data_IF_512107739111
#
_entry.id   IF_512107739111
#
_cell.length_a   1.000
_cell.length_b   1.000
_cell.length_c   1.000
_cell.angle_alpha   90.00
_cell.angle_beta   90.00
_cell.angle_gamma   90.00
#
_symmetry.space_group_name_H-M   'P 1'
#
loop_
_entity.id
_entity.type
_entity.pdbx_description
1 polymer ?
#
# COMPACT_ATOMS: atom_id res chain seq x y z
N UNK A 1 -2.48 8.10 14.47
CA UNK A 1 -2.74 9.20 13.42
C UNK A 1 -3.38 9.03 12.16
N UNK A 2 -4.57 9.19 11.37
CA UNK A 2 -5.34 9.12 10.02
C UNK A 2 -5.22 10.11 9.35
N UNK A 3 -4.27 10.10 8.12
CA UNK A 3 -4.26 10.66 7.49
C UNK A 3 -5.50 10.84 6.13
N UNK A 4 -6.67 11.56 6.58
CA UNK A 4 -7.84 11.20 5.26
C UNK A 4 -7.34 11.79 3.90
N UNK A 5 -8.30 11.61 2.82
CA UNK A 5 -8.06 12.19 1.68
C UNK A 5 -6.76 12.56 0.91
N UNK A 6 -5.45 11.46 1.49
CA UNK A 6 -4.13 11.31 1.07
C UNK A 6 -4.41 11.21 -0.22
N UNK A 7 -2.97 12.03 -0.52
CA UNK A 7 -2.38 11.12 -1.83
C UNK A 7 -2.56 12.41 -3.27
N UNK A 8 -1.54 12.80 -3.89
CA UNK A 8 -1.27 13.81 -4.29
C UNK A 8 -2.46 13.86 -5.61
N UNK A 9 -2.69 12.65 -6.12
CA UNK A 9 -3.31 12.55 -7.18
C UNK A 9 -5.14 12.26 -6.75
N UNK A 10 -5.15 11.98 -5.38
CA UNK A 10 -6.70 11.37 -5.71
C UNK A 10 -7.34 12.34 -4.63
N UNK A 11 -6.93 13.41 -3.97
CA UNK A 11 -7.48 14.51 -3.94
C UNK A 11 -7.93 15.63 -4.71
N UNK A 12 -8.26 14.89 -6.32
CA UNK A 12 -8.48 16.07 -7.27
C UNK A 12 -9.44 17.27 -7.08
N UNK A 13 -9.10 18.61 -7.44
CA UNK A 13 -9.47 19.49 -7.77
C UNK A 13 -9.75 20.64 -6.33
N UNK A 14 -8.90 20.24 -5.16
CA UNK A 14 -8.59 21.26 -3.87
C UNK A 14 -7.23 21.43 -4.01
N UNK A 15 -5.91 21.34 -4.96
CA UNK A 15 -5.04 21.44 -5.59
C UNK A 15 -4.02 22.00 -4.66
N UNK A 16 -3.06 23.15 -4.63
CA UNK A 16 -1.94 22.96 -4.09
C UNK A 16 -1.66 22.70 -2.71
N UNK A 17 -3.07 23.15 -1.89
CA UNK A 17 -2.60 23.74 -0.54
C UNK A 17 -3.34 21.80 -0.08
N UNK A 18 -3.65 21.22 -0.63
CA UNK A 18 -4.11 20.10 0.01
C UNK A 18 -3.83 18.57 -1.28
N UNK A 19 -3.72 19.03 -1.98
CA UNK A 19 -3.13 17.76 -2.17
C UNK A 19 -1.81 16.93 -1.86
N UNK A 20 -1.30 16.22 -0.85
CA UNK A 20 -0.72 15.94 -0.12
C UNK A 20 0.07 14.50 -0.64
N UNK A 21 1.34 14.94 -1.46
CA UNK A 21 2.18 13.69 -1.93
C UNK A 21 3.58 13.22 -0.92
N UNK A 22 3.80 14.33 0.59
CA UNK A 22 5.00 14.60 0.84
C UNK A 22 5.02 14.11 2.87
N UNK A 23 3.16 13.71 3.19
CA UNK A 23 3.55 13.52 4.44
C UNK A 23 4.26 12.51 5.21
N UNK A 24 4.32 11.20 4.32
CA UNK A 24 4.90 10.20 4.51
C UNK A 24 6.42 10.16 5.20
N UNK A 25 7.10 11.19 4.06
CA UNK A 25 8.37 11.93 3.95
C UNK A 25 8.43 12.93 5.67
N UNK A 26 7.80 13.14 5.84
CA UNK A 26 8.10 14.09 7.13
C UNK A 26 7.26 13.01 8.34
N UNK A 27 6.70 12.18 8.25
CA UNK A 27 6.48 11.39 9.00
C UNK A 27 7.51 10.45 9.58
N UNK A 28 8.14 10.12 7.73
CA UNK A 28 9.15 8.78 8.31
C UNK A 28 10.70 9.75 9.35
N UNK A 29 10.47 11.20 9.49
CA UNK A 29 11.74 11.64 10.29
C UNK A 29 11.56 11.49 11.65
N UNK A 30 10.36 10.78 11.95
CA UNK A 30 10.26 10.69 13.53
C UNK A 30 10.12 9.06 13.97
N UNK A 31 11.25 8.73 14.87
CA UNK A 31 11.81 7.24 15.16
C UNK A 31 10.69 6.39 15.41
N UNK A 32 9.70 6.38 16.22
CA UNK A 32 8.70 5.81 16.63
C UNK A 32 7.61 6.09 16.19
N UNK A 33 7.37 6.51 14.88
CA UNK A 33 6.43 6.66 13.95
C UNK A 33 6.30 5.54 13.18
N UNK A 34 5.14 4.80 13.50
CA UNK A 34 5.45 3.79 12.31
C UNK A 34 4.45 3.84 11.66
N UNK A 35 5.14 3.87 9.61
CA UNK A 35 3.91 4.42 8.70
C UNK A 35 3.23 3.83 7.93
N UNK A 36 2.20 3.73 7.69
CA UNK A 36 2.02 3.09 6.17
C UNK A 36 0.68 3.19 5.68
N UNK A 37 0.65 3.19 4.36
CA UNK A 37 0.25 3.90 2.84
C UNK A 37 -0.69 2.13 2.64
N UNK A 38 -1.59 2.23 3.04
CA UNK A 38 -2.85 0.51 2.47
C UNK A 38 -3.35 0.90 1.52
N UNK A 39 -3.44 0.35 0.40
CA UNK A 39 -4.01 0.47 -0.68
C UNK A 39 -5.65 -0.56 -0.56
N UNK A 40 -5.68 -1.31 0.34
CA UNK A 40 -6.51 -2.35 0.30
C UNK A 40 -7.29 -2.10 1.69
N UNK A 41 -8.77 -2.74 2.20
CA UNK A 41 -9.77 -2.50 3.09
C UNK A 41 -9.12 -3.61 4.41
N UNK A 42 -8.56 -4.44 3.79
CA UNK A 42 -7.97 -5.93 4.46
C UNK A 42 -6.46 -5.31 4.86
N UNK A 43 -5.81 -4.73 4.44
CA UNK A 43 -4.40 -4.09 5.20
C UNK A 43 -4.73 -3.36 5.98
N UNK A 44 -5.77 -2.57 6.20
CA UNK A 44 -6.11 -1.71 6.99
C UNK A 44 -6.40 -2.01 8.43
N UNK A 45 -7.20 -3.48 8.15
CA UNK A 45 -7.50 -3.97 9.35
C UNK A 45 -6.51 -4.78 9.96
N UNK A 46 -5.61 -5.20 9.40
CA UNK A 46 -4.46 -5.99 9.76
C UNK A 46 -3.55 -5.01 10.39
N UNK A 47 -3.38 -3.76 9.36
CA UNK A 47 -2.49 -2.62 10.42
C UNK A 47 -2.68 -2.57 11.82
N UNK A 48 -4.47 -1.51 11.84
CA UNK A 48 -5.03 -1.20 12.80
C UNK A 48 -4.96 -2.33 14.20
N UNK A 49 -4.80 -3.59 14.14
CA UNK A 49 -5.25 -4.95 14.63
C UNK A 49 -3.83 -5.06 15.34
N UNK A 50 -2.58 -4.76 14.71
CA UNK A 50 -1.49 -4.69 14.68
C UNK A 50 -0.77 -3.49 15.84
N UNK A 51 -1.73 -2.76 15.57
CA UNK A 51 -1.15 -1.50 15.91
C UNK A 51 -1.75 -1.17 17.38
N UNK A 52 -2.98 -1.92 17.57
CA UNK A 52 -3.64 -1.93 18.63
C UNK A 52 -2.67 -3.11 19.50
N UNK A 53 -2.47 -4.20 19.32
CA UNK A 53 -1.83 -4.82 20.18
C UNK A 53 -0.52 -4.96 20.57
N UNK A 54 0.42 -3.59 19.34
CA UNK A 54 1.84 -2.94 19.68
C UNK A 54 1.67 -2.33 21.20
N UNK A 55 0.75 -0.99 20.60
CA UNK A 55 0.45 -0.12 21.63
C UNK A 55 0.08 -0.28 22.69
N UNK A 56 -1.19 -1.28 22.87
CA UNK A 56 -1.99 -1.41 24.15
C UNK A 56 -2.02 -3.11 24.73
N UNK A 57 -1.44 -3.85 24.12
CA UNK A 57 -1.73 -5.31 24.06
C UNK A 57 -0.17 -5.16 25.48
N UNK A 58 -0.41 -6.66 25.30
CA UNK A 58 0.62 -7.12 26.72
C UNK A 58 2.53 -6.67 26.63
N UNK A 59 2.74 -5.94 25.27
CA UNK A 59 4.02 -5.50 24.45
C UNK A 59 4.21 -4.76 24.94
N UNK A 60 3.16 -3.39 25.56
CA UNK A 60 2.76 -1.99 25.51
C UNK A 60 4.00 -1.33 24.41
N UNK A 61 4.76 -1.51 23.73
CA UNK A 61 5.17 -0.59 22.83
C UNK A 61 5.13 0.75 22.70
N UNK A 62 6.09 1.76 23.04
CA UNK A 62 6.18 3.14 23.01
C UNK A 62 6.31 3.60 21.87
N UNK A 63 5.18 3.08 20.84
CA UNK A 63 5.28 3.66 19.02
C UNK A 63 3.76 4.69 18.74
N UNK A 64 4.11 4.88 17.75
CA UNK A 64 2.76 5.35 17.39
C UNK A 64 2.22 5.23 16.49
N UNK A 65 0.97 4.80 15.61
CA UNK A 65 0.58 4.89 13.92
C UNK A 65 0.35 6.31 13.30
N UNK A 66 0.90 5.92 11.74
CA UNK A 66 0.34 7.17 11.25
C UNK A 66 0.19 6.31 9.74
N UNK A 67 -1.18 6.59 9.85
CA UNK A 67 -2.07 5.97 8.24
C UNK A 67 -2.62 6.90 7.45
N UNK A 68 -2.05 6.84 6.35
CA UNK A 68 -2.56 7.44 4.95
C UNK A 68 -3.73 6.67 4.70
N UNK A 69 -5.33 6.98 4.38
CA UNK A 69 -6.57 6.70 3.91
C UNK A 69 -7.30 7.49 2.65
N UNK A 70 -7.52 7.07 1.56
CA UNK A 70 -7.72 7.29 0.64
C UNK A 70 -9.89 7.76 0.28
N UNK A 71 -10.21 8.68 -0.75
CA UNK A 71 -11.48 9.59 -0.79
C UNK A 71 -11.60 8.27 -1.73
N UNK A 72 -11.11 7.73 -2.66
CA UNK A 72 -11.12 7.42 -4.23
C UNK A 72 -12.22 5.67 -3.25
N UNK A 73 -13.49 5.73 -4.59
CA UNK A 73 -13.45 4.53 -4.33
C UNK A 73 -12.95 3.33 -4.87
N UNK A 74 -12.24 2.29 -5.16
CA UNK A 74 -12.53 1.08 -5.44
C UNK A 74 -12.66 -0.23 -5.07
N UNK A 75 -12.30 -1.11 -6.11
CA UNK A 75 -12.54 -2.21 -6.20
C UNK A 75 -11.54 -2.85 -4.59
N UNK A 76 -12.24 -3.68 -3.84
CA UNK A 76 -11.61 -4.32 -2.71
C UNK A 76 -11.68 -5.66 -3.02
N UNK A 77 -10.55 -6.40 -2.90
CA UNK A 77 -10.46 -8.04 -2.94
C UNK A 77 -10.50 -8.64 -1.65
N UNK A 78 -10.89 -9.51 -1.56
CA UNK A 78 -10.31 -10.70 -0.42
C UNK A 78 -8.71 -10.67 -0.10
N UNK A 79 -8.52 -10.80 1.12
CA UNK A 79 -6.74 -10.82 1.61
C UNK A 79 -5.89 -12.08 0.58
N UNK A 80 -5.04 -12.35 0.21
CA UNK A 80 -4.12 -13.44 -0.14
C UNK A 80 -4.25 -14.42 1.33
N UNK A 81 -4.23 -15.57 1.73
CA UNK A 81 -3.82 -16.23 2.73
C UNK A 81 -2.70 -16.38 3.34
N UNK A 82 -2.50 -15.86 4.46
CA UNK A 82 -0.95 -15.85 4.67
C UNK A 82 -0.56 -14.46 4.77
N UNK A 83 -0.95 -13.54 4.07
CA UNK A 83 -0.66 -12.23 3.80
C UNK A 83 -0.49 -11.26 5.05
N UNK A 84 -1.14 -11.54 6.50
CA UNK A 84 -0.83 -10.60 7.77
C UNK A 84 0.93 -10.19 7.97
N UNK A 85 1.42 -11.84 8.22
CA UNK A 85 3.12 -10.81 8.40
C UNK A 85 3.40 -10.15 7.05
N UNK A 86 2.98 -9.94 5.54
CA UNK A 86 4.00 -9.17 4.89
C UNK A 86 3.29 -8.11 4.83
N UNK A 87 1.70 -8.22 5.18
CA UNK A 87 1.23 -6.63 5.52
C UNK A 87 1.68 -5.32 7.30
N UNK A 88 2.00 -6.71 7.90
CA UNK A 88 2.63 -6.10 8.86
C UNK A 88 4.34 -5.39 8.87
N UNK A 89 5.26 -6.51 8.38
CA UNK A 89 6.32 -5.61 7.06
C UNK A 89 6.44 -5.00 6.46
N UNK A 90 5.50 -4.32 5.73
CA UNK A 90 5.15 -3.39 4.45
C UNK A 90 5.64 -3.63 3.34
N UNK A 91 5.33 -5.01 3.26
CA UNK A 91 5.41 -6.06 1.76
C UNK A 91 5.37 -7.06 1.82
N UNK A 92 4.13 -7.71 0.56
CA UNK A 92 4.35 -8.79 0.43
C UNK A 92 3.81 -9.18 -0.63
N UNK A 93 3.55 -10.18 -1.71
CA UNK A 93 3.34 -10.36 -3.42
C UNK A 93 1.78 -10.64 -2.93
N UNK A 94 1.47 -9.55 -4.25
CA UNK A 94 -0.14 -9.49 -4.06
C UNK A 94 -0.51 -10.60 -5.14
N UNK A 95 -0.11 -10.57 -6.24
CA UNK A 95 0.10 -11.79 -7.75
C UNK A 95 1.19 -11.95 -8.81
N UNK A 96 1.32 -12.67 -9.20
CA UNK A 96 1.58 -12.69 -10.26
C UNK A 96 1.15 -12.80 -11.49
N UNK A 97 1.35 -12.23 -12.63
CA UNK A 97 0.82 -11.69 -13.97
C UNK A 97 1.72 -12.58 -14.97
N UNK A 98 0.67 -14.01 -15.51
CA UNK A 98 1.79 -14.47 -16.51
C UNK A 98 1.34 -13.98 -18.29
N UNK A 99 2.34 -14.02 -18.96
CA UNK A 99 2.55 -13.85 -20.53
C UNK A 99 2.31 -14.93 -21.25
N UNK A 100 2.05 -14.32 -22.55
CA UNK A 100 2.61 -15.28 -23.75
C UNK A 100 4.21 -15.91 -23.71
N UNK A 101 4.37 -17.01 -23.70
CA UNK A 101 5.73 -17.50 -24.01
C UNK A 101 6.55 -16.47 -24.42
N UNK A 102 7.35 -15.54 -23.79
CA UNK A 102 9.09 -15.29 -23.62
C UNK A 102 8.59 -13.31 -24.41
N UNK A 103 9.01 -12.71 -23.49
CA UNK A 103 9.60 -11.52 -23.44
C UNK A 103 10.93 -10.71 -22.40
N UNK A 104 10.35 -11.06 -20.84
CA UNK A 104 10.88 -10.78 -19.95
C UNK A 104 10.08 -10.86 -18.41
N UNK A 105 10.67 -10.78 -17.89
CA UNK A 105 9.96 -10.68 -16.20
C UNK A 105 10.35 -9.58 -15.48
N UNK A 106 9.61 -8.98 -14.91
CA UNK A 106 10.05 -7.81 -14.01
C UNK A 106 8.83 -7.42 -12.33
N UNK A 107 9.48 -6.83 -11.82
CA UNK A 107 8.82 -6.39 -10.48
C UNK A 107 8.12 -5.86 -10.53
N UNK A 108 7.08 -5.33 -10.02
CA UNK A 108 6.07 -3.73 -10.40
C UNK A 108 5.73 -3.81 -8.44
N UNK A 109 5.84 -2.39 -8.34
CA UNK A 109 5.41 -2.15 -6.39
C UNK A 109 4.57 -1.05 -6.48
N UNK A 110 3.64 -1.24 -5.71
CA UNK A 110 2.30 -0.37 -5.24
C UNK A 110 1.80 0.11 -4.56
N UNK A 111 1.52 0.81 -3.87
CA UNK A 111 0.52 1.53 -2.73
C UNK A 111 -0.43 2.33 -2.48
N UNK A 112 -1.49 2.42 -1.34
CA UNK A 112 -2.47 3.05 -2.03
C UNK A 112 -3.55 3.29 -3.33
N UNK A 113 -3.52 4.51 -3.18
CA UNK A 113 -4.55 4.51 -4.84
C UNK A 113 -4.00 4.07 -6.01
N UNK A 114 -2.40 4.49 -5.65
CA UNK A 114 -1.62 4.13 -7.34
C UNK A 114 -1.50 2.03 -7.20
N UNK A 115 -1.76 1.75 -6.41
CA UNK A 115 -1.52 0.08 -6.42
C UNK A 115 -2.44 -0.73 -7.62
N UNK A 116 -3.33 0.18 -7.74
CA UNK A 116 -4.68 -0.41 -8.81
C UNK A 116 -3.84 -0.16 -10.42
N UNK A 117 -3.33 0.99 -10.28
CA UNK A 117 -2.62 1.25 -12.11
C UNK A 117 -1.34 0.90 -11.87
N UNK A 118 -0.79 0.34 -10.73
CA UNK A 118 0.48 -0.40 -11.03
C UNK A 118 -0.44 -2.20 -11.70
N UNK A 119 -1.52 -2.83 -10.87
CA UNK A 119 -1.79 -3.86 -11.57
C UNK A 119 -2.28 -3.99 -13.07
N UNK A 120 -3.18 -2.41 -13.55
CA UNK A 120 -3.54 -2.18 -14.69
C UNK A 120 -1.83 -2.30 -15.87
N UNK A 121 -1.11 -1.98 -15.57
CA UNK A 121 0.48 -1.60 -16.07
C UNK A 121 0.90 -3.53 -15.99
N UNK A 122 0.26 -4.04 -14.70
CA UNK A 122 1.02 -5.52 -14.91
C UNK A 122 0.27 -6.49 -16.29
N UNK A 123 -0.77 -6.51 -16.50
CA UNK A 123 -1.66 -6.46 -17.47
C UNK A 123 -1.57 -5.98 -18.74
N UNK A 124 -1.18 -5.00 -18.94
CA UNK A 124 -1.11 -4.13 -20.35
C UNK A 124 0.94 -5.01 -20.31
N UNK A 125 1.72 -5.05 -19.61
CA UNK A 125 2.85 -5.74 -19.92
C UNK A 125 2.58 -7.21 -20.78
N UNK A 126 1.97 -8.24 -19.60
CA UNK A 126 1.74 -8.97 -19.93
C UNK A 126 0.96 -9.42 -21.52
N UNK A 127 -0.20 -8.55 -22.09
CA UNK A 127 -1.14 -8.68 -22.83
C UNK A 127 -0.35 -8.32 -24.31
N UNK A 128 0.29 -6.92 -23.79
CA UNK A 128 0.55 -6.53 -25.29
C UNK A 128 2.10 -6.85 -25.42
N UNK A 129 2.60 -6.78 -24.63
CA UNK A 129 4.50 -7.00 -24.32
C UNK A 129 4.97 -8.22 -23.79
N UNK A 130 3.97 -9.42 -24.13
CA UNK A 130 4.34 -10.76 -23.38
C UNK A 130 4.97 -10.95 -22.16
N UNK A 131 5.17 -9.88 -21.27
CA UNK A 131 6.38 -9.34 -20.44
C UNK A 131 5.25 -9.80 -19.20
N UNK A 132 5.85 -10.79 -18.44
CA UNK A 132 5.21 -11.72 -16.95
C UNK A 132 6.02 -10.50 -16.04
N UNK A 133 5.02 -10.58 -14.93
CA UNK A 133 5.35 -9.23 -13.64
C UNK A 133 4.74 -10.69 -12.24
N UNK A 134 5.81 -10.19 -11.49
CA UNK A 134 5.75 -9.98 -10.21
C UNK A 134 4.76 -8.83 -9.73
N UNK A 135 3.70 -8.86 -8.61
CA UNK A 135 2.87 -7.54 -8.22
C UNK A 135 2.57 -7.07 -6.94
N UNK A 136 3.92 -6.74 -6.03
CA UNK A 136 3.53 -6.46 -4.65
C UNK A 136 2.90 -5.00 -4.22
N UNK A 137 2.22 -5.52 -3.03
CA UNK A 137 1.68 -4.39 -2.62
C UNK A 137 2.32 -4.02 -1.31
N UNK A 138 2.76 -3.14 -1.65
CA UNK A 138 3.57 -2.26 -0.25
C UNK A 138 2.81 -1.52 0.68
N UNK A 139 2.39 -1.87 1.44
CA UNK A 139 1.51 -0.72 2.40
C UNK A 139 2.68 -0.24 3.44
N UNK A 140 4.16 -0.43 3.61
CA UNK A 140 4.85 0.43 4.24
C UNK A 140 6.43 0.46 3.28
N UNK A 141 6.58 1.71 3.05
CA UNK A 141 8.05 1.64 2.34
C UNK A 141 9.19 2.20 3.09
N UNK A 142 8.65 3.17 4.54
CA UNK A 142 9.76 3.65 5.39
C UNK A 142 10.49 2.16 6.58
#
# INVERSE_FOLDING_TARGET
>A
MVGGTSGRTTLNGEGLQHEDGHSHIQAGVIPNCVTYDPSFAFEVAVIMQDGINRMYGEKQEDVFYYMTTLNEVMDQPAMPAGAEEGIRKGLYKFETVEGKKGKGHVQLLGSGAIMRHVREAAQILAKDYGVTSDVFSAPSFN
#
